data_IF_726354371479
#
_entry.id   IF_726354371479
#
_cell.length_a   1.000
_cell.length_b   1.000
_cell.length_c   1.000
_cell.angle_alpha   90.00
_cell.angle_beta   90.00
_cell.angle_gamma   90.00
#
_symmetry.space_group_name_H-M   'P 1'
#
loop_
_entity.id
_entity.type
_entity.pdbx_description
1 polymer ?
#
# COMPACT_ATOMS: atom_id res chain seq x y z
N UNK A 1 -2.40 -3.80 4.78
CA UNK A 1 -3.73 -2.96 3.83
C UNK A 1 -3.86 -2.81 2.71
N UNK A 2 -4.80 -2.93 1.76
CA UNK A 2 -5.23 -2.35 0.57
C UNK A 2 -5.89 -1.48 0.41
N UNK A 3 -5.48 -0.47 -0.30
CA UNK A 3 -5.98 0.97 -0.75
C UNK A 3 -6.96 0.92 -1.98
N UNK A 4 -8.43 0.58 -1.81
CA UNK A 4 -8.99 0.32 -3.03
C UNK A 4 -10.39 1.29 -2.80
N UNK A 5 -10.34 2.33 -1.95
CA UNK A 5 -11.66 3.24 -2.26
C UNK A 5 -11.79 4.18 -3.30
N UNK A 6 -10.73 4.30 -3.81
CA UNK A 6 -10.99 5.43 -4.63
C UNK A 6 -11.71 5.55 -5.48
N UNK A 7 -12.30 6.49 -6.22
CA UNK A 7 -13.40 6.22 -7.26
C UNK A 7 -12.89 6.38 -8.79
N UNK A 8 -11.39 6.96 -8.77
CA UNK A 8 -10.74 6.55 -10.00
C UNK A 8 -10.99 7.53 -11.02
N UNK A 9 -11.41 8.70 -11.03
CA UNK A 9 -11.97 9.48 -11.92
C UNK A 9 -10.87 9.99 -13.11
N UNK A 10 -10.02 9.82 -13.27
CA UNK A 10 -8.54 9.88 -14.01
C UNK A 10 -8.62 8.67 -15.12
N UNK A 11 -9.36 7.49 -14.88
CA UNK A 11 -9.69 6.34 -15.52
C UNK A 11 -10.95 6.42 -16.34
N UNK A 12 -11.75 7.35 -16.44
CA UNK A 12 -13.35 7.14 -16.70
C UNK A 12 -12.97 7.11 -18.42
N UNK A 13 -13.91 6.71 -18.99
CA UNK A 13 -15.12 5.90 -18.85
C UNK A 13 -14.78 4.19 -17.91
N UNK A 14 -13.83 3.92 -18.13
CA UNK A 14 -13.59 2.74 -17.85
C UNK A 14 -14.09 2.37 -16.01
N UNK A 15 -14.06 3.13 -15.09
CA UNK A 15 -14.05 2.73 -13.63
C UNK A 15 -15.29 3.82 -13.49
N UNK A 16 -16.28 4.10 -14.61
CA UNK A 16 -17.87 4.25 -14.54
C UNK A 16 -19.05 2.86 -14.16
N UNK A 17 -18.53 1.82 -14.74
CA UNK A 17 -18.87 0.37 -14.46
C UNK A 17 -18.26 -0.74 -13.54
N UNK A 18 -16.84 -0.19 -13.44
CA UNK A 18 -15.80 -1.54 -12.97
C UNK A 18 -14.37 -0.51 -12.30
N UNK A 19 -14.57 -0.85 -10.37
CA UNK A 19 -13.87 -0.42 -9.91
C UNK A 19 -12.25 -0.54 -10.34
N UNK A 20 -11.44 0.52 -9.91
CA UNK A 20 -10.26 0.56 -10.52
C UNK A 20 -9.13 -0.80 -10.64
N UNK A 21 -9.39 -0.83 -8.40
CA UNK A 21 -8.24 -2.28 -8.61
C UNK A 21 -9.27 -3.82 -9.14
N UNK A 22 -10.01 -3.36 -10.17
CA UNK A 22 -10.45 -4.88 -10.77
C UNK A 22 -9.87 -4.41 -12.36
N UNK A 23 -9.78 -3.23 -12.89
CA UNK A 23 -9.38 -3.08 -13.97
C UNK A 23 -8.33 -4.29 -14.66
N UNK A 24 -8.25 -4.97 -15.31
CA UNK A 24 -7.38 -5.53 -15.68
C UNK A 24 -5.84 -5.37 -16.34
N UNK A 25 -5.24 -5.86 -16.05
CA UNK A 25 -3.41 -5.80 -16.43
C UNK A 25 -2.55 -6.94 -16.49
N UNK A 26 -2.38 -7.49 -17.84
CA UNK A 26 -2.04 -8.72 -17.91
C UNK A 26 -2.33 -9.80 -17.92
N UNK A 27 -3.77 -9.15 -17.95
CA UNK A 27 -4.78 -10.53 -18.25
C UNK A 27 -5.29 -11.03 -16.47
N UNK A 28 -4.93 -9.91 -15.32
CA UNK A 28 -6.00 -10.47 -14.52
C UNK A 28 -5.79 -8.90 -13.32
N UNK A 29 -7.36 -8.94 -12.44
CA UNK A 29 -7.24 -7.76 -11.61
C UNK A 29 -6.16 -7.08 -11.37
N UNK A 30 -5.71 -5.42 -11.75
CA UNK A 30 -4.74 -4.80 -10.48
C UNK A 30 -4.55 -5.11 -9.53
N UNK A 31 -5.54 -5.25 -8.32
CA UNK A 31 -5.03 -5.70 -7.16
C UNK A 31 -5.25 -7.11 -6.83
N UNK A 32 -4.89 -8.73 -7.87
CA UNK A 32 -4.95 -9.39 -7.75
C UNK A 32 -3.31 -9.84 -7.42
N UNK A 33 -2.41 -9.11 -8.48
CA UNK A 33 -1.25 -9.07 -8.34
C UNK A 33 -0.08 -8.84 -6.71
N UNK A 34 -1.29 -7.31 -6.23
CA UNK A 34 -0.76 -7.59 -4.78
C UNK A 34 -1.24 -8.42 -3.61
N UNK A 35 -2.07 -9.02 -4.08
CA UNK A 35 -2.67 -10.32 -3.33
C UNK A 35 -2.32 -11.63 -3.27
N UNK A 36 -1.11 -11.89 -4.40
CA UNK A 36 -0.22 -13.20 -4.79
C UNK A 36 0.77 -13.09 -4.01
N UNK A 37 1.47 -11.35 -4.27
CA UNK A 37 2.57 -11.25 -3.65
C UNK A 37 2.79 -10.89 -1.98
N UNK A 38 1.24 -10.87 -1.59
CA UNK A 38 1.06 -10.54 0.22
C UNK A 38 1.14 -12.23 0.42
N UNK A 39 0.32 -13.07 -0.08
CA UNK A 39 0.27 -14.10 0.24
C UNK A 39 1.62 -15.27 -0.17
N UNK A 40 2.25 -15.12 -0.81
CA UNK A 40 3.86 -15.42 -1.31
C UNK A 40 4.76 -15.21 -0.53
N UNK A 41 4.62 -14.12 0.64
CA UNK A 41 5.11 -13.59 1.48
C UNK A 41 4.59 -13.79 3.04
N UNK A 42 3.69 -15.15 2.87
CA UNK A 42 3.18 -15.42 3.89
C UNK A 42 2.47 -14.82 4.56
N UNK A 43 1.51 -13.83 4.33
CA UNK A 43 0.92 -12.61 5.14
C UNK A 43 -0.74 -13.43 5.31
N UNK A 44 -0.62 -13.92 6.31
CA UNK A 44 -1.89 -14.78 6.70
C UNK A 44 -3.26 -13.96 6.79
N UNK A 45 -3.28 -12.36 6.81
CA UNK A 45 -4.61 -11.63 6.45
C UNK A 45 -4.28 -10.44 6.06
N UNK A 46 -5.36 -9.71 5.08
CA UNK A 46 -5.21 -8.37 4.55
C UNK A 46 -6.53 -7.48 4.80
N UNK A 47 -6.48 -6.39 5.14
CA UNK A 47 -7.88 -5.70 5.06
C UNK A 47 -7.77 -4.76 3.97
N UNK A 48 -9.05 -4.78 3.10
CA UNK A 48 -9.37 -4.03 1.86
C UNK A 48 -10.47 -2.98 2.43
N UNK A 49 -10.13 -1.50 1.90
CA UNK A 49 -10.67 -0.90 2.19
C UNK A 49 -11.49 -0.43 0.89
N UNK A 50 -12.98 -0.04 1.04
CA UNK A 50 -13.84 -0.26 -0.55
C UNK A 50 -15.13 1.06 0.01
N UNK A 51 -14.95 1.58 -1.42
CA UNK A 51 -16.29 2.64 -1.07
C UNK A 51 -16.78 2.90 -2.75
N UNK A 52 -16.25 2.91 -3.71
CA UNK A 52 -16.35 3.20 -5.13
C UNK A 52 -16.85 1.87 -5.51
N UNK A 53 -17.90 1.23 -5.92
CA UNK A 53 -18.54 -0.38 -6.79
C UNK A 53 -17.75 -1.24 -5.56
N UNK A 54 -17.43 -0.90 -4.08
CA UNK A 54 -17.18 -2.19 -3.38
C UNK A 54 -17.58 -3.42 -3.25
N UNK A 55 -18.78 -3.41 -3.47
CA UNK A 55 -19.39 -5.13 -3.30
C UNK A 55 -18.87 -5.56 -4.88
N UNK A 56 -18.17 -5.37 -6.31
CA UNK A 56 -18.03 -5.74 -6.85
C UNK A 56 -16.37 -6.27 -6.51
N UNK A 57 -15.25 -5.62 -5.58
CA UNK A 57 -13.99 -6.00 -5.12
C UNK A 57 -14.55 -7.06 -4.52
N UNK A 58 -15.71 -7.40 -3.22
CA UNK A 58 -15.70 -8.35 -2.46
C UNK A 58 -16.41 -9.55 -3.35
N UNK A 59 -17.39 -9.54 -4.01
CA UNK A 59 -17.40 -10.43 -4.79
C UNK A 59 -16.17 -11.02 -5.50
N UNK A 60 -15.50 -10.37 -6.60
CA UNK A 60 -14.40 -11.17 -7.04
C UNK A 60 -12.94 -11.67 -5.89
N UNK A 61 -12.87 -11.44 -4.86
CA UNK A 61 -11.98 -12.11 -4.10
C UNK A 61 -12.42 -12.53 -2.63
N UNK A 62 -13.92 -12.56 -2.54
CA UNK A 62 -14.09 -13.15 -1.91
C UNK A 62 -13.69 -12.64 -0.34
N UNK A 63 -13.79 -13.55 0.99
CA UNK A 63 -13.16 -13.49 2.03
C UNK A 63 -11.88 -14.13 2.37
N UNK A 64 -11.89 -15.11 0.77
CA UNK A 64 -10.48 -16.22 1.42
C UNK A 64 -10.16 -16.09 -0.13
N UNK A 65 -8.57 -15.27 -0.30
CA UNK A 65 -7.75 -15.36 -1.40
C UNK A 65 -7.05 -16.86 -1.53
N UNK A 66 -6.93 -17.40 -2.58
CA UNK A 66 -5.83 -18.79 -2.30
C UNK A 66 -5.63 -18.46 -4.10
N UNK A 67 -3.64 -18.93 -3.88
CA UNK A 67 -3.04 -18.76 -4.95
C UNK A 67 -3.27 -19.72 -5.53
N UNK A 68 -3.67 -19.70 -7.02
CA UNK A 68 -3.49 -20.65 -8.22
C UNK A 68 -1.44 -21.45 -8.31
N UNK A 69 -1.84 -22.77 -8.38
CA UNK A 69 -1.17 -23.19 -8.16
C UNK A 69 0.04 -22.78 -9.92
N UNK A 70 1.14 -22.49 -9.69
CA UNK A 70 1.70 -23.14 -11.45
C UNK A 70 1.33 -24.26 -11.63
N UNK A 71 1.09 -24.24 -12.94
CA UNK A 71 0.76 -25.11 -14.06
C UNK A 71 1.38 -26.52 -14.03
N UNK A 72 2.69 -26.13 -13.38
CA UNK A 72 3.80 -27.66 -13.38
C UNK A 72 3.57 -27.89 -12.23
N UNK A 73 3.77 -28.02 -10.82
CA UNK A 73 3.45 -28.27 -9.88
C UNK A 73 2.32 -29.14 -9.18
N UNK A 74 2.44 -30.53 -8.62
CA UNK A 74 1.66 -31.01 -8.09
C UNK A 74 2.11 -31.23 -6.33
N UNK A 75 1.89 -29.49 -6.29
CA UNK A 75 2.50 -29.23 -4.79
C UNK A 75 0.66 -28.57 -4.33
N UNK A 76 0.33 -29.68 -2.91
CA UNK A 76 -0.32 -29.95 -1.96
C UNK A 76 -0.34 -28.17 -1.73
N UNK A 77 -1.89 -27.50 -2.34
CA UNK A 77 -1.86 -25.65 -1.49
C UNK A 77 -1.83 -26.26 -0.02
N UNK A 78 -0.87 -25.82 0.87
CA UNK A 78 -0.81 -25.71 2.08
C UNK A 78 -1.52 -24.22 2.66
N UNK A 79 -2.03 -24.44 4.19
CA UNK A 79 -2.81 -23.42 4.54
C UNK A 79 -1.82 -22.00 4.65
N UNK A 80 -0.87 -21.73 3.94
CA UNK A 80 0.02 -20.78 3.72
C UNK A 80 -0.20 -20.17 2.65
N UNK A 81 -0.62 -20.52 1.56
CA UNK A 81 -1.08 -20.18 0.09
C UNK A 81 -2.27 -19.44 0.13
N UNK A 82 -3.08 -19.17 1.46
CA UNK A 82 -4.36 -18.79 1.54
C UNK A 82 -3.97 -17.50 2.71
N UNK A 83 -5.06 -16.34 2.03
CA UNK A 83 -4.96 -15.08 2.49
C UNK A 83 -6.10 -14.55 3.03
N UNK A 84 -6.75 -14.33 4.01
CA UNK A 84 -8.03 -14.02 4.47
C UNK A 84 -8.30 -12.12 4.30
N UNK A 85 -9.22 -12.07 3.53
CA UNK A 85 -9.41 -10.54 3.16
C UNK A 85 -10.87 -10.06 4.54
N UNK A 86 -10.35 -9.21 5.14
CA UNK A 86 -11.42 -8.32 5.69
C UNK A 86 -11.61 -6.96 5.10
N UNK A 87 -12.81 -6.43 5.10
CA UNK A 87 -12.95 -5.22 4.10
C UNK A 87 -13.59 -4.76 5.42
N UNK A 88 -13.19 -3.02 4.77
CA UNK A 88 -14.08 -1.92 5.56
C UNK A 88 -14.40 -1.09 4.38
N UNK A 89 -15.70 -0.88 5.15
CA UNK A 89 -17.07 -0.65 3.91
C UNK A 89 -17.30 0.60 3.93
N UNK A 90 -16.01 1.43 3.49
CA UNK A 90 -16.01 3.36 3.64
C UNK A 90 -17.36 3.67 3.06
N UNK A 91 -17.42 3.26 1.51
CA UNK A 91 -18.76 4.21 0.94
C UNK A 91 -20.17 3.24 1.61
N UNK A 92 -20.35 2.04 2.07
CA UNK A 92 -21.68 1.69 2.98
C UNK A 92 -21.67 2.39 4.19
N UNK A 93 -20.67 2.63 5.26
CA UNK A 93 -20.97 3.38 6.12
C UNK A 93 -21.10 4.72 6.49
N UNK A 94 -20.59 5.73 4.80
CA UNK A 94 -20.49 6.85 5.15
C UNK A 94 -20.84 7.47 3.95
N UNK A 95 -21.29 6.90 2.85
CA UNK A 95 -21.31 7.30 1.41
C UNK A 95 -20.13 7.33 0.52
N UNK A 96 -18.91 7.40 0.86
CA UNK A 96 -17.63 8.35 0.10
C UNK A 96 -16.37 7.38 1.16
N UNK A 97 -15.24 7.62 0.29
CA UNK A 97 -13.88 7.08 1.11
C UNK A 97 -13.61 8.23 1.88
N UNK A 98 -12.98 7.49 2.78
CA UNK A 98 -12.15 8.82 3.69
C UNK A 98 -10.83 9.28 3.76
N UNK A 99 -10.53 9.07 2.33
CA UNK A 99 -8.97 9.32 2.07
C UNK A 99 -7.75 8.30 2.74
N UNK A 100 -6.94 8.65 2.79
CA UNK A 100 -5.34 7.64 3.49
C UNK A 100 -5.49 7.14 5.10
N UNK A 101 -5.72 8.67 5.21
CA UNK A 101 -5.14 8.69 7.05
C UNK A 101 -6.50 8.35 7.81
N UNK A 102 -7.58 8.66 6.82
CA UNK A 102 -9.01 8.24 7.82
C UNK A 102 -9.57 7.03 7.56
N UNK A 103 -9.12 6.57 6.11
CA UNK A 103 -9.67 5.20 5.43
C UNK A 103 -8.72 3.90 6.76
N UNK A 104 -7.30 4.19 7.06
CA UNK A 104 -6.50 3.59 8.11
C UNK A 104 -6.94 3.65 9.56
N UNK A 105 -7.09 4.38 9.89
CA UNK A 105 -7.97 4.49 11.31
C UNK A 105 -9.22 3.86 11.19
N UNK A 106 -10.22 4.05 10.45
CA UNK A 106 -11.10 3.41 10.21
C UNK A 106 -11.04 1.90 10.31
N UNK A 107 -9.77 1.41 9.93
CA UNK A 107 -9.37 -0.36 9.49
C UNK A 107 -8.62 -0.26 10.93
N UNK A 108 -8.05 0.36 11.52
CA UNK A 108 -7.35 0.00 12.89
C UNK A 108 -7.80 -1.29 13.65
N UNK A 109 -8.96 -1.56 14.07
CA UNK A 109 -9.78 -2.27 14.39
C UNK A 109 -9.71 -3.56 14.00
N UNK A 110 -9.32 -3.82 12.83
CA UNK A 110 -9.21 -5.15 11.76
C UNK A 110 -7.68 -5.24 11.65
N UNK A 111 -6.76 -4.11 11.26
CA UNK A 111 -5.89 -4.36 11.65
C UNK A 111 -4.79 -4.47 12.69
N UNK A 112 -5.09 -4.19 13.36
CA UNK A 112 -4.64 -4.15 14.75
C UNK A 112 -5.63 -4.67 16.08
N UNK A 113 -5.90 -6.06 15.64
CA UNK A 113 -7.21 -6.11 17.33
C UNK A 113 -6.26 -6.12 18.43
N UNK A 114 -7.48 -5.31 18.98
CA UNK A 114 -7.31 -6.10 20.76
C UNK A 114 -6.63 -7.90 21.14
N UNK A 115 -6.13 -8.03 20.94
CA UNK A 115 -5.43 -9.70 21.26
C UNK A 115 -4.40 -9.46 22.04
N UNK A 116 -4.09 -9.96 23.28
CA UNK A 116 -2.95 -9.83 24.51
C UNK A 116 -1.50 -10.27 23.48
N UNK A 117 -1.75 -10.28 22.03
CA UNK A 117 -0.43 -10.43 21.34
C UNK A 117 0.39 -9.22 21.15
N UNK A 118 1.59 -9.60 21.63
CA UNK A 118 2.53 -8.23 21.61
C UNK A 118 2.91 -7.77 20.35
N UNK A 119 3.95 -6.80 20.31
CA UNK A 119 4.52 -5.78 19.46
C UNK A 119 4.34 -5.86 18.00
N UNK A 120 4.35 -7.53 17.88
CA UNK A 120 3.55 -7.57 15.77
C UNK A 120 2.04 -7.23 15.82
N UNK A 121 1.18 -7.19 16.36
CA UNK A 121 -0.22 -6.53 16.17
C UNK A 121 -0.10 -4.93 15.73
N UNK A 122 1.07 -4.21 16.20
CA UNK A 122 1.07 -3.31 16.09
C UNK A 122 1.51 -2.73 14.91
N UNK A 123 2.03 -3.73 13.91
CA UNK A 123 2.58 -2.74 12.85
C UNK A 123 1.99 -3.58 11.53
N UNK A 124 1.95 -2.69 10.35
CA UNK A 124 1.07 -3.52 8.97
C UNK A 124 1.73 -2.82 7.66
N UNK A 125 1.55 -3.28 6.77
CA UNK A 125 1.72 -2.91 5.64
C UNK A 125 0.56 -1.98 4.91
N UNK A 126 0.82 -1.13 4.63
CA UNK A 126 -0.45 0.14 3.52
C UNK A 126 0.28 -0.05 2.41
N UNK A 127 -0.41 -0.70 1.02
CA UNK A 127 -0.63 0.01 -0.19
C UNK A 127 -1.80 -0.03 -0.91
N UNK A 128 -1.82 0.78 -2.05
CA UNK A 128 -2.60 1.20 -2.57
C UNK A 128 -3.09 0.32 -3.76
N UNK A 129 -3.78 -0.07 -4.21
CA UNK A 129 -4.52 -0.89 -4.98
C UNK A 129 -4.41 -0.91 -6.24
N UNK A 130 -4.09 0.31 -6.43
CA UNK A 130 -4.14 0.78 -8.10
C UNK A 130 -2.68 1.13 -8.48
N UNK A 131 -1.51 0.10 -8.03
CA UNK A 131 -0.01 0.34 -8.07
C UNK A 131 0.17 -0.94 -9.10
N UNK A 132 0.75 -1.39 -9.94
CA UNK A 132 1.57 -2.37 -10.33
C UNK A 132 3.24 -2.29 -10.31
N UNK A 133 3.34 -3.42 -9.26
CA UNK A 133 4.54 -3.57 -8.99
C UNK A 133 4.95 -5.30 -8.52
N UNK A 134 5.15 -5.79 -9.89
CA UNK A 134 5.10 -7.57 -10.04
C UNK A 134 6.11 -8.19 -9.15
N UNK A 135 7.53 -7.29 -8.62
CA UNK A 135 8.49 -7.79 -8.81
C UNK A 135 8.84 -7.41 -7.01
N UNK A 136 7.95 -6.63 -6.16
CA UNK A 136 7.76 -6.35 -4.94
C UNK A 136 8.04 -7.27 -3.90
N UNK A 137 8.95 -7.70 -3.05
CA UNK A 137 9.09 -8.52 -2.08
C UNK A 137 8.30 -7.88 -0.14
N UNK A 138 7.54 -8.61 0.08
CA UNK A 138 7.12 -8.39 1.11
C UNK A 138 7.84 -9.28 1.95
N UNK A 139 8.83 -8.35 2.01
CA UNK A 139 10.38 -8.99 2.93
C UNK A 139 9.96 -9.42 4.70
N UNK A 140 9.63 -9.97 4.92
CA UNK A 140 9.76 -10.30 7.05
C UNK A 140 11.44 -9.88 7.67
N UNK A 141 12.43 -9.68 6.84
CA UNK A 141 13.31 -9.14 7.53
C UNK A 141 13.21 -7.93 7.58
N UNK A 142 12.26 -6.76 6.76
CA UNK A 142 11.84 -5.85 6.33
C UNK A 142 11.00 -5.35 7.44
N UNK A 143 10.20 -6.26 7.67
CA UNK A 143 9.20 -5.98 8.97
C UNK A 143 10.18 -6.66 10.47
N UNK A 144 11.21 -7.20 10.01
CA UNK A 144 11.85 -7.67 11.78
C UNK A 144 12.80 -6.32 11.73
N UNK A 145 13.15 -5.54 11.01
CA UNK A 145 14.53 -4.58 10.99
C UNK A 145 13.32 -3.19 11.68
N UNK A 146 12.30 -3.23 10.64
CA UNK A 146 11.30 -2.24 11.10
C UNK A 146 10.72 -1.79 12.42
N UNK A 147 10.82 -3.33 12.97
CA UNK A 147 10.22 -3.53 15.17
C UNK A 147 11.25 -3.16 15.66
N UNK A 148 12.63 -3.60 15.22
CA UNK A 148 13.56 -3.64 16.03
C UNK A 148 13.55 -1.85 16.32
N UNK A 149 13.48 -1.19 15.12
CA UNK A 149 13.89 0.04 15.60
C UNK A 149 12.41 1.34 16.04
N UNK A 150 12.64 2.72 16.48
CA UNK A 150 11.89 3.28 16.56
C UNK A 150 11.05 4.40 15.78
N UNK A 151 11.08 4.08 14.53
CA UNK A 151 10.33 4.76 13.54
C UNK A 151 8.90 4.32 13.19
N UNK A 152 8.25 5.30 13.20
CA UNK A 152 6.66 5.24 13.19
C UNK A 152 6.23 5.01 11.73
N UNK A 153 6.88 5.06 10.52
CA UNK A 153 6.68 4.99 9.03
C UNK A 153 8.06 4.43 8.62
N UNK A 154 7.93 3.44 7.52
CA UNK A 154 9.04 2.99 6.98
C UNK A 154 8.75 3.20 5.10
N UNK A 155 8.82 3.94 4.48
CA UNK A 155 8.73 4.32 2.89
C UNK A 155 9.27 3.84 1.80
N UNK A 156 8.93 2.93 0.52
CA UNK A 156 9.29 3.16 0.03
C UNK A 156 9.30 3.81 -1.13
N UNK A 157 10.27 4.45 -1.70
CA UNK A 157 10.63 5.40 -2.74
C UNK A 157 10.89 4.84 -4.08
N UNK A 158 10.51 5.47 -4.81
CA UNK A 158 10.41 5.37 -6.60
C UNK A 158 11.34 6.48 -7.06
N UNK A 159 11.71 5.70 -8.59
CA UNK A 159 12.82 7.57 -9.69
C UNK A 159 11.58 8.03 -9.45
N UNK A 160 11.13 9.67 -9.57
CA UNK A 160 10.23 10.41 -10.44
C UNK A 160 9.71 9.99 -11.65
N UNK A 161 8.70 9.62 -11.82
CA UNK A 161 7.49 9.12 -13.16
C UNK A 161 7.51 10.38 -13.92
N UNK A 162 7.40 10.66 -15.18
CA UNK A 162 6.71 11.72 -15.69
C UNK A 162 5.61 12.74 -15.25
N UNK A 163 4.92 11.63 -14.61
CA UNK A 163 3.56 12.57 -14.13
C UNK A 163 4.13 13.11 -12.75
N UNK A 164 5.20 12.88 -12.41
CA UNK A 164 5.45 13.70 -10.96
C UNK A 164 6.75 13.79 -11.00
N UNK A 165 7.63 14.92 -11.65
CA UNK A 165 8.45 15.22 -11.76
C UNK A 165 9.32 15.96 -10.88
N UNK A 166 7.98 16.75 -9.73
CA UNK A 166 8.83 17.16 -8.89
C UNK A 166 8.85 15.93 -7.41
N UNK A 167 8.17 15.01 -7.65
CA UNK A 167 8.91 14.24 -6.21
C UNK A 167 7.77 14.81 -5.12
N UNK A 168 7.57 13.54 -4.34
CA UNK A 168 7.17 13.69 -2.72
C UNK A 168 7.81 14.02 -1.83
N UNK A 169 9.24 13.20 -1.40
CA UNK A 169 10.19 13.58 -0.27
C UNK A 169 11.21 12.63 -0.75
N UNK A 170 12.56 13.95 0.17
CA UNK A 170 13.43 13.21 -0.03
C UNK A 170 14.27 12.14 0.63
N UNK A 171 15.52 11.91 0.69
CA UNK A 171 15.84 10.51 1.38
C UNK A 171 17.33 11.16 1.59
N UNK A 172 17.37 11.17 3.25
CA UNK A 172 18.46 11.46 3.82
C UNK A 172 19.04 10.34 3.54
N UNK A 173 20.87 10.23 3.56
CA UNK A 173 21.30 8.69 3.42
C UNK A 173 22.04 8.43 5.48
N UNK A 174 21.75 7.66 5.78
CA UNK A 174 22.32 7.15 6.73
C UNK A 174 22.78 5.70 6.61
N UNK A 175 24.71 5.61 6.48
CA UNK A 175 25.04 4.14 6.04
C UNK A 175 24.33 3.35 7.25
N UNK A 176 23.38 1.92 6.52
CA UNK A 176 23.55 0.91 7.28
C UNK A 176 24.39 -0.44 7.01
N UNK A 177 25.14 0.17 5.89
CA UNK A 177 26.02 -0.93 5.61
C UNK A 177 25.11 -2.35 5.11
N UNK A 178 24.36 -1.61 4.39
CA UNK A 178 23.32 -2.67 3.66
C UNK A 178 23.20 -2.72 2.34
N UNK A 179 22.69 -3.87 1.31
CA UNK A 179 22.70 -3.28 -0.02
C UNK A 179 22.07 -2.79 -0.70
N UNK A 180 20.85 -1.84 -0.02
CA UNK A 180 19.88 -0.70 -0.03
C UNK A 180 20.30 0.03 1.49
N UNK A 181 20.76 1.36 0.98
CA UNK A 181 20.73 2.68 1.86
C UNK A 181 19.28 2.80 2.39
N UNK A 182 19.33 2.12 3.65
CA UNK A 182 17.90 3.00 4.38
C UNK A 182 18.93 4.38 4.21
N UNK A 183 17.39 5.70 4.87
CA UNK A 183 18.03 6.55 5.42
C UNK A 183 16.77 7.17 6.04
N UNK A 184 16.36 8.46 6.41
CA UNK A 184 15.27 9.33 6.82
C UNK A 184 14.77 9.74 5.82
N UNK A 185 13.02 9.56 5.50
CA UNK A 185 12.33 10.31 4.56
C UNK A 185 12.53 11.87 4.85
N UNK A 186 12.50 12.62 4.18
CA UNK A 186 13.03 14.17 4.62
C UNK A 186 11.50 15.06 3.59
N UNK A 187 11.07 15.70 4.75
CA UNK A 187 10.14 16.69 4.41
C UNK A 187 10.47 18.08 3.58
N UNK A 188 11.35 17.92 2.61
CA UNK A 188 11.94 19.28 1.89
C UNK A 188 10.98 20.42 1.61
N UNK A 189 11.22 21.39 2.02
CA UNK A 189 10.50 22.99 1.63
C UNK A 189 10.86 22.50 -0.52
N UNK A 190 9.63 23.38 -0.28
CA UNK A 190 9.53 23.51 -1.90
C UNK A 190 10.90 24.33 -3.01
N UNK A 191 11.83 24.99 -2.19
CA UNK A 191 12.78 25.68 -2.37
C UNK A 191 13.94 24.65 -2.13
N UNK A 192 14.20 23.91 -2.02
CA UNK A 192 15.05 23.15 -1.07
C UNK A 192 15.62 22.08 -2.59
N UNK A 193 17.08 22.24 -2.92
CA UNK A 193 17.77 21.70 -4.00
C UNK A 193 18.07 20.15 -4.06
N UNK A 194 17.81 19.23 -2.87
CA UNK A 194 17.99 18.10 -2.63
C UNK A 194 17.12 17.41 -3.09
N UNK A 195 17.46 16.13 -4.16
CA UNK A 195 16.74 15.34 -4.88
C UNK A 195 15.22 14.67 -4.11
N UNK A 196 14.28 14.81 -4.67
CA UNK A 196 12.83 14.13 -3.95
C UNK A 196 12.94 12.77 -5.05
N UNK A 197 12.05 11.71 -4.28
CA UNK A 197 11.30 10.62 -5.02
C UNK A 197 10.00 10.40 -5.04
N UNK A 198 9.35 10.14 -5.43
CA UNK A 198 7.91 9.67 -5.68
C UNK A 198 7.57 8.56 -4.82
N UNK A 199 6.69 8.38 -4.04
CA UNK A 199 6.17 7.73 -2.41
C UNK A 199 5.80 6.69 -3.73
N UNK A 200 5.80 5.44 -3.57
CA UNK A 200 5.50 4.15 -4.07
C UNK A 200 3.83 3.88 -3.76
N UNK A 201 3.70 4.44 -2.61
CA UNK A 201 2.32 4.08 -1.66
C UNK A 201 2.34 2.69 -1.12
N UNK A 202 3.99 2.64 -1.11
CA UNK A 202 4.01 0.97 0.11
C UNK A 202 4.62 1.47 0.96
N UNK A 203 4.19 1.31 2.62
CA UNK A 203 5.00 1.31 3.39
C UNK A 203 4.36 0.32 4.55
N UNK A 204 5.74 0.62 5.53
CA UNK A 204 5.30 -0.14 7.15
C UNK A 204 5.12 0.69 7.90
N UNK A 205 3.93 0.68 8.64
CA UNK A 205 3.23 1.44 9.32
C UNK A 205 2.84 1.19 10.69
N UNK A 206 3.51 1.93 12.15
CA UNK A 206 3.14 1.69 13.16
C UNK A 206 1.67 2.20 13.75
N UNK A 207 1.25 1.49 14.60
CA UNK A 207 -0.83 1.52 15.06
C UNK A 207 0.02 3.21 15.27
N UNK A 208 0.73 3.49 16.07
CA UNK A 208 1.08 4.80 16.95
C UNK A 208 1.58 5.69 16.11
N UNK A 209 1.30 5.73 14.91
CA UNK A 209 0.97 7.15 13.88
C UNK A 209 0.13 7.08 13.92
N UNK A 210 -1.28 6.46 14.37
CA UNK A 210 -2.76 6.69 13.71
C UNK A 210 -3.68 6.99 15.46
N UNK A 211 -2.49 7.37 16.50
CA UNK A 211 -2.95 7.96 17.18
C UNK A 211 -2.23 9.03 17.81
N UNK A 212 -2.81 9.75 19.04
CA UNK A 212 -2.57 10.76 19.45
C UNK A 212 -0.57 10.85 20.17
N UNK A 213 -0.17 11.82 19.72
CA UNK A 213 -0.56 13.18 19.50
C UNK A 213 -0.56 13.21 18.00
N UNK A 214 -0.08 12.13 16.96
CA UNK A 214 0.27 12.27 15.67
C UNK A 214 -1.12 12.67 14.74
N UNK A 215 -2.33 12.11 15.16
CA UNK A 215 -3.66 11.58 14.98
C UNK A 215 -4.75 11.50 15.74
N UNK A 216 -5.76 12.78 15.80
CA UNK A 216 -6.67 12.60 16.48
C UNK A 216 -8.12 12.12 16.14
N UNK A 217 -7.68 11.10 15.32
CA UNK A 217 -9.00 10.32 14.65
C UNK A 217 -9.16 9.23 15.48
N UNK A 218 -10.00 8.94 16.21
CA UNK A 218 -10.45 7.63 17.06
C UNK A 218 -10.47 6.33 16.24
N UNK A 219 -9.61 5.32 16.70
CA UNK A 219 -9.52 4.03 16.12
C UNK A 219 -11.05 3.78 15.48
N UNK A 220 -10.89 3.21 14.36
CA UNK A 220 -12.74 2.71 13.28
C UNK A 220 -13.30 3.98 13.22
N UNK A 221 -12.84 5.20 13.18
CA UNK A 221 -12.85 6.55 12.66
C UNK A 221 -14.52 6.91 12.42
N UNK A 222 -15.07 6.43 13.95
CA UNK A 222 -17.23 6.45 14.02
C UNK A 222 -17.71 7.33 13.34
N UNK A 223 -17.05 8.73 13.01
CA UNK A 223 -17.63 9.92 12.89
C UNK A 223 -17.33 10.05 11.21
N UNK A 224 -16.46 9.11 10.30
CA UNK A 224 -16.18 9.22 9.15
C UNK A 224 -15.45 10.14 8.72
N UNK A 225 -14.32 11.01 9.61
CA UNK A 225 -13.48 11.91 9.15
C UNK A 225 -12.91 11.45 7.62
N UNK A 226 -12.60 12.48 7.19
CA UNK A 226 -11.70 12.29 5.92
C UNK A 226 -10.66 12.90 6.09
N UNK A 227 -9.54 12.23 6.07
CA UNK A 227 -7.96 12.52 6.24
C UNK A 227 -6.83 11.94 5.33
N UNK A 228 -5.83 13.06 4.40
CA UNK A 228 -5.00 12.93 3.62
C UNK A 228 -3.94 11.91 4.25
N UNK A 229 -3.19 11.35 4.23
CA UNK A 229 -2.16 10.57 5.33
C UNK A 229 -0.94 11.84 4.61
N UNK A 230 -0.65 12.34 4.10
CA UNK A 230 0.73 13.10 3.61
C UNK A 230 1.43 13.89 4.21
N UNK A 231 -0.21 15.06 5.19
CA UNK A 231 0.12 15.94 6.32
C UNK A 231 0.76 15.01 7.59
N UNK A 232 0.48 13.63 7.93
CA UNK A 232 0.67 13.51 8.96
C UNK A 232 2.42 12.49 8.65
N UNK A 233 2.12 11.79 7.78
CA UNK A 233 3.60 11.47 7.33
C UNK A 233 4.74 12.96 7.57
N UNK A 234 4.63 13.93 6.81
CA UNK A 234 5.05 15.07 7.08
C UNK A 234 5.88 15.64 8.41
N UNK A 235 4.27 15.45 9.24
CA UNK A 235 4.57 15.96 10.39
C UNK A 235 5.87 14.96 11.02
N UNK A 236 5.59 13.73 10.86
CA UNK A 236 6.31 12.27 11.21
C UNK A 236 7.91 12.77 11.05
N UNK A 237 7.98 12.95 10.09
CA UNK A 237 9.56 13.46 9.33
C UNK A 237 9.97 14.27 9.36
N UNK A 238 9.25 15.44 9.62
CA UNK A 238 9.75 16.32 10.68
C UNK A 238 10.98 16.43 11.78
N UNK A 239 10.06 15.23 12.76
CA UNK A 239 10.25 14.69 13.79
C UNK A 239 11.54 13.94 13.92
N UNK A 240 12.27 13.72 12.72
CA UNK A 240 12.78 11.92 12.32
C UNK A 240 12.00 11.00 12.70
N UNK A 241 10.62 10.27 12.43
CA UNK A 241 9.92 8.99 12.91
C UNK A 241 9.74 8.49 11.16
N UNK A 242 9.94 8.82 10.26
CA UNK A 242 10.05 8.41 9.26
C UNK A 242 11.25 7.58 8.42
N UNK A 243 11.49 6.66 8.34
CA UNK A 243 12.73 6.18 7.49
C UNK A 243 11.92 5.38 5.79
N UNK A 244 13.21 5.54 5.04
CA UNK A 244 12.67 5.39 3.97
C UNK A 244 14.14 4.05 3.24
N UNK A 245 13.07 3.83 2.07
CA UNK A 245 14.36 3.08 0.75
C UNK A 245 13.89 3.33 -0.57
N UNK A 246 14.83 3.16 -1.23
CA UNK A 246 14.70 3.11 -3.02
C UNK A 246 14.63 1.93 -3.58
N UNK A 247 13.52 1.43 -3.84
CA UNK A 247 13.03 0.51 -4.74
C UNK A 247 13.24 0.94 -6.23
N UNK A 248 14.16 0.00 -6.67
CA UNK A 248 14.56 0.15 -8.25
C UNK A 248 13.83 -0.84 -9.32
N UNK A 249 12.92 -1.45 -8.47
CA UNK A 249 11.89 -2.73 -9.60
C UNK A 249 10.96 -1.73 -9.97
N UNK A 250 10.01 -2.62 -10.90
CA UNK A 250 9.25 -2.36 -12.07
C UNK A 250 8.19 -1.84 -10.91
N UNK A 251 7.64 -0.12 -11.01
CA UNK A 251 6.61 0.41 -10.79
C UNK A 251 6.09 1.25 -11.29
N UNK A 252 4.67 0.97 -11.52
CA UNK A 252 3.93 2.29 -12.18
C UNK A 252 2.35 2.40 -11.28
N UNK A 253 2.00 3.71 -11.26
CA UNK A 253 0.61 3.71 -11.04
C UNK A 253 -0.55 3.88 -11.81
N UNK A 254 -1.40 3.24 -11.93
CA UNK A 254 -2.40 2.92 -13.06
C UNK A 254 -3.36 4.27 -12.92
N UNK A 255 -3.02 5.08 -13.57
CA UNK A 255 -4.00 6.57 -12.92
C UNK A 255 -4.25 7.09 -14.16
N UNK A 256 -4.00 6.44 -15.17
CA UNK A 256 -4.75 7.12 -16.46
C UNK A 256 -4.67 5.58 -17.53
N UNK A 257 -6.09 5.86 -18.24
CA UNK A 257 -6.32 4.97 -19.20
C UNK A 257 -5.26 4.17 -20.64
N UNK A 258 -4.45 5.78 -20.62
CA UNK A 258 -2.82 5.33 -21.43
C UNK A 258 -1.96 4.73 -20.53
N UNK A 259 -1.56 4.45 -19.42
CA UNK A 259 -1.13 3.85 -17.92
C UNK A 259 -1.54 2.01 -18.84
N UNK A 260 -2.34 2.23 -18.21
CA UNK A 260 -3.37 1.44 -18.36
C UNK A 260 -3.04 0.39 -19.48
N UNK A 261 -3.28 1.31 -20.77
CA UNK A 261 -2.97 0.49 -22.06
C UNK A 261 -1.18 0.06 -22.29
N UNK A 262 -0.27 1.17 -21.88
CA UNK A 262 0.74 0.91 -22.00
C UNK A 262 1.44 -0.37 -20.78
N UNK A 263 0.99 -0.73 -19.98
CA UNK A 263 1.00 -1.89 -19.17
C UNK A 263 0.38 -3.21 -20.33
N UNK A 264 -0.28 -3.37 -20.95
CA UNK A 264 -1.05 -4.24 -21.22
C UNK A 264 -0.07 -4.61 -22.92
N UNK A 265 0.01 -3.41 -23.24
CA UNK A 265 0.53 -4.00 -24.62
C UNK A 265 2.42 -3.76 -24.59
N UNK A 266 2.78 -3.60 -23.51
CA UNK A 266 4.29 -3.74 -23.56
C UNK A 266 4.93 -5.45 -22.48
N UNK A 267 4.82 -6.11 -22.98
CA UNK A 267 5.88 -7.61 -22.38
C UNK A 267 6.17 -7.35 -21.96
N UNK A 268 6.73 -7.55 -20.72
CA UNK A 268 8.04 -7.57 -19.69
C UNK A 268 9.15 -8.17 -21.00
N UNK A 269 10.29 -7.32 -21.53
CA UNK A 269 11.39 -7.96 -21.86
C UNK A 269 11.83 -9.17 -21.18
N UNK A 270 12.01 -10.10 -21.63
CA UNK A 270 12.53 -11.36 -21.31
C UNK A 270 13.68 -10.73 -20.27
N UNK A 271 14.27 -9.86 -19.19
CA UNK A 271 15.53 -9.91 -18.73
C UNK A 271 16.52 -11.43 -18.54
N UNK A 272 17.77 -11.39 -19.37
CA UNK A 272 18.15 -12.45 -19.33
C UNK A 272 18.45 -13.38 -18.27
#
# INVERSE_FOLDING_TARGET
MLLAAGRGERMRPLTDTTPKPLLPVRGKPLMQWQLEALARAGVGRVVVNTAWLGPQIAAQFNDVFRLQPALNKHEQLSIQDSLQIRYSHEGQDFGAALETAGGIARALPLLCPPTGAGARAEVFWVLAGDVYVPDFVFSPAAVARFLAGDKLAHLWLVPNPAHNLRGDFGLGTVDTGGPTPIGLALNLPAADPRPRYTYSTIGLYRRALFEPPWCDIAAGNPLGIKAPLAPLLRAAMDNGFVSAELYGGRWTDVGTPERLRALNLNPPSAQP
#
